data_IF_853186843322
#
_entry.id   IF_853186843322
#
_cell.length_a   1.000
_cell.length_b   1.000
_cell.length_c   1.000
_cell.angle_alpha   90.00
_cell.angle_beta   90.00
_cell.angle_gamma   90.00
#
_symmetry.space_group_name_H-M   'P 1'
#
loop_
_entity.id
_entity.type
_entity.pdbx_description
1 polymer ?
#
# COMPACT_ATOMS: atom_id res chain seq x y z
N UNK A 1 10.87 -35.78 21.14
CA UNK A 1 11.91 -35.33 20.35
C UNK A 1 11.47 -34.77 19.26
N UNK A 2 10.37 -35.37 17.93
CA UNK A 2 9.97 -34.41 17.06
C UNK A 2 8.79 -33.72 16.82
N UNK A 3 8.06 -34.42 17.81
CA UNK A 3 6.42 -34.13 17.84
C UNK A 3 6.92 -32.39 18.87
N UNK A 4 7.57 -32.26 19.78
CA UNK A 4 7.96 -31.43 20.68
C UNK A 4 8.26 -30.29 19.96
N UNK A 5 8.98 -30.61 19.11
CA UNK A 5 9.96 -29.31 18.04
C UNK A 5 8.62 -28.36 17.19
N UNK A 6 7.66 -29.51 16.49
CA UNK A 6 6.56 -29.22 15.93
C UNK A 6 5.39 -27.91 16.47
N UNK A 7 5.11 -28.69 17.79
CA UNK A 7 4.62 -28.11 18.88
C UNK A 7 4.81 -26.58 19.29
N UNK A 8 6.25 -26.54 19.72
CA UNK A 8 6.99 -25.28 19.97
C UNK A 8 7.08 -24.14 18.53
N UNK A 9 7.11 -24.94 17.70
CA UNK A 9 7.40 -23.80 16.08
C UNK A 9 5.68 -23.01 15.63
N UNK A 10 4.71 -24.44 16.21
CA UNK A 10 3.82 -23.79 15.81
C UNK A 10 3.02 -22.71 17.14
N UNK A 11 2.94 -22.74 18.09
CA UNK A 11 3.38 -21.73 19.19
C UNK A 11 3.87 -20.83 19.24
N UNK A 12 4.97 -20.98 19.01
CA UNK A 12 5.67 -19.62 18.44
C UNK A 12 5.07 -18.51 17.14
N UNK A 13 4.54 -19.14 16.58
CA UNK A 13 3.89 -18.29 14.94
C UNK A 13 2.81 -18.14 15.68
N UNK A 14 1.79 -18.98 16.43
CA UNK A 14 0.50 -18.61 16.88
C UNK A 14 0.88 -17.64 18.02
N UNK A 15 1.83 -17.63 18.63
CA UNK A 15 2.08 -16.18 19.42
C UNK A 15 2.34 -14.98 18.98
N UNK A 16 3.32 -15.10 17.59
CA UNK A 16 3.31 -13.75 17.04
C UNK A 16 2.15 -13.08 16.13
N UNK A 17 1.91 -14.24 15.84
CA UNK A 17 0.33 -13.63 14.84
C UNK A 17 -0.80 -13.07 15.79
N UNK A 18 -0.88 -13.24 16.97
CA UNK A 18 -1.68 -12.68 18.18
C UNK A 18 -0.87 -11.31 18.11
N UNK A 19 -0.05 -11.19 18.13
CA UNK A 19 0.93 -9.75 19.27
C UNK A 19 0.84 -9.20 17.46
N UNK A 20 1.00 -9.56 16.81
CA UNK A 20 0.98 -8.98 15.14
C UNK A 20 -0.36 -8.49 15.05
N UNK A 21 -1.55 -8.85 15.51
CA UNK A 21 -3.15 -8.24 15.79
C UNK A 21 -3.08 -7.12 16.78
N UNK A 22 -2.37 -6.83 17.43
CA UNK A 22 -2.32 -5.63 18.71
C UNK A 22 -1.51 -4.52 18.05
N UNK A 23 -0.60 -4.77 16.71
CA UNK A 23 -0.63 -3.54 15.91
C UNK A 23 -1.46 -2.74 15.13
N UNK A 24 -1.07 -2.00 15.52
CA UNK A 24 -2.03 -0.54 14.75
C UNK A 24 -1.81 -0.92 12.74
N UNK A 25 -2.27 -1.81 12.12
CA UNK A 25 -1.92 -2.11 10.83
C UNK A 25 -2.97 -2.67 10.44
N UNK A 26 -2.85 -2.23 8.68
CA UNK A 26 -4.23 -2.77 7.91
C UNK A 26 -4.50 -4.19 7.89
N UNK A 27 -5.86 -4.70 8.24
CA UNK A 27 -6.22 -6.19 8.26
C UNK A 27 -5.79 -6.66 6.35
N UNK A 28 -5.62 -5.70 5.08
CA UNK A 28 -4.99 -6.45 4.34
C UNK A 28 -3.24 -6.79 4.50
N UNK A 29 -2.81 -6.06 5.42
CA UNK A 29 -1.24 -6.52 5.56
C UNK A 29 -1.54 -7.30 6.54
N UNK A 30 -2.23 -7.31 7.72
CA UNK A 30 -2.20 -8.76 8.30
C UNK A 30 -2.29 -10.10 7.95
N UNK A 31 -3.33 -9.91 7.15
CA UNK A 31 -3.62 -11.35 6.10
C UNK A 31 -2.51 -11.94 5.25
N UNK A 32 -1.61 -10.78 4.14
CA UNK A 32 -0.63 -10.80 3.75
C UNK A 32 0.16 -11.48 4.57
N UNK A 33 0.61 -10.52 5.13
CA UNK A 33 1.80 -11.25 6.40
C UNK A 33 1.51 -12.89 6.92
N UNK A 34 0.25 -12.39 7.36
CA UNK A 34 0.17 -14.35 7.95
C UNK A 34 0.02 -15.41 6.99
N UNK A 35 -0.20 -15.15 5.75
CA UNK A 35 -0.25 -16.00 4.80
C UNK A 35 1.22 -16.34 4.04
N UNK A 36 2.19 -15.44 3.88
CA UNK A 36 3.75 -15.77 3.89
C UNK A 36 4.35 -16.61 5.18
N UNK A 37 3.82 -16.12 6.42
CA UNK A 37 4.43 -16.89 7.44
C UNK A 37 3.96 -18.72 7.54
N UNK A 38 2.53 -18.67 7.72
CA UNK A 38 2.12 -20.22 6.93
C UNK A 38 3.05 -21.03 6.13
N UNK A 39 3.38 -19.84 4.55
CA UNK A 39 4.14 -20.96 3.73
C UNK A 39 5.39 -21.09 3.99
N UNK A 40 6.04 -20.33 5.04
CA UNK A 40 7.25 -20.31 5.68
C UNK A 40 7.37 -21.56 6.49
N UNK A 41 6.20 -21.67 7.47
CA UNK A 41 5.87 -22.83 8.31
C UNK A 41 5.81 -24.06 7.90
N UNK A 42 5.22 -24.35 6.55
CA UNK A 42 4.78 -25.20 5.83
C UNK A 42 5.98 -25.86 5.46
N UNK A 43 6.69 -25.32 5.05
CA UNK A 43 8.33 -25.18 5.02
C UNK A 43 9.13 -25.93 5.53
N UNK A 44 9.15 -25.31 6.71
CA UNK A 44 10.14 -25.27 7.63
C UNK A 44 9.41 -26.41 8.25
N UNK A 45 8.44 -27.23 8.07
CA UNK A 45 7.73 -28.15 8.68
C UNK A 45 7.85 -29.08 10.42
N UNK A 46 8.98 -29.93 10.51
CA UNK A 46 9.02 -30.35 12.34
C UNK A 46 10.26 -29.54 12.42
N UNK A 47 10.94 -28.71 11.56
CA UNK A 47 12.12 -28.59 11.91
C UNK A 47 12.35 -26.97 13.31
N UNK A 48 13.29 -26.64 13.71
CA UNK A 48 13.44 -25.80 14.05
C UNK A 48 13.39 -24.22 14.10
N UNK A 49 13.02 -23.01 13.93
CA UNK A 49 12.83 -22.22 13.14
C UNK A 49 14.10 -21.79 13.96
N UNK A 50 14.83 -21.51 12.65
CA UNK A 50 16.29 -20.48 12.67
C UNK A 50 16.71 -19.67 11.23
N UNK A 51 17.64 -18.52 11.48
CA UNK A 51 17.89 -17.85 10.73
C UNK A 51 18.05 -18.65 9.46
N UNK A 52 18.86 -19.94 9.35
CA UNK A 52 19.49 -20.83 8.07
C UNK A 52 18.36 -21.20 7.13
N UNK A 53 17.30 -21.41 7.91
CA UNK A 53 15.88 -22.00 7.45
C UNK A 53 15.37 -20.66 6.79
N UNK A 54 15.34 -19.34 7.27
CA UNK A 54 14.96 -18.32 6.43
C UNK A 54 15.59 -18.47 5.40
N UNK A 55 16.99 -18.03 5.34
CA UNK A 55 17.65 -18.01 4.04
C UNK A 55 17.43 -19.16 2.72
N UNK A 56 16.90 -20.02 3.26
CA UNK A 56 16.92 -21.54 2.62
C UNK A 56 15.60 -21.54 1.87
N UNK A 57 14.84 -20.77 2.48
CA UNK A 57 13.29 -20.86 2.05
C UNK A 57 12.99 -19.58 0.93
N UNK A 58 13.71 -18.61 1.28
CA UNK A 58 14.11 -17.48 0.42
C UNK A 58 14.92 -17.58 -0.61
N UNK A 59 16.18 -18.30 -0.90
CA UNK A 59 16.51 -18.84 -1.98
C UNK A 59 15.48 -20.21 -2.74
N UNK A 60 14.71 -20.93 -2.19
CA UNK A 60 14.17 -21.90 -2.50
C UNK A 60 12.64 -21.10 -3.44
N UNK A 61 12.45 -19.78 -2.69
CA UNK A 61 11.45 -18.84 -3.98
C UNK A 61 12.27 -18.48 -5.26
N UNK A 62 13.33 -18.01 -4.91
CA UNK A 62 14.02 -17.36 -6.28
C UNK A 62 14.19 -18.44 -7.10
N UNK A 63 14.36 -19.94 -6.49
CA UNK A 63 14.91 -20.96 -7.81
C UNK A 63 13.85 -21.18 -8.66
N UNK A 64 12.58 -21.01 -7.68
CA UNK A 64 11.12 -21.52 -8.22
C UNK A 64 10.87 -20.04 -9.36
N UNK A 65 11.69 -18.98 -9.79
CA UNK A 65 11.36 -18.05 -10.54
C UNK A 65 10.26 -16.91 -9.77
N UNK A 66 10.07 -16.63 -8.17
CA UNK A 66 9.37 -16.05 -7.74
C UNK A 66 9.96 -14.13 -8.08
N UNK A 67 9.29 -13.35 -8.25
CA UNK A 67 9.28 -11.93 -8.36
C UNK A 67 10.61 -11.24 -7.41
N UNK A 68 11.27 -10.59 -7.70
CA UNK A 68 12.07 -9.97 -6.44
C UNK A 68 11.19 -9.00 -5.49
N UNK A 69 10.35 -8.61 -5.87
CA UNK A 69 8.83 -7.76 -5.48
C UNK A 69 8.08 -9.25 -4.27
N UNK A 70 8.50 -10.30 -4.76
CA UNK A 70 7.73 -11.20 -3.92
C UNK A 70 7.99 -11.71 -2.66
N UNK A 71 9.40 -12.00 -3.11
CA UNK A 71 10.92 -12.48 -2.42
C UNK A 71 10.97 -11.26 -1.16
N UNK A 72 11.13 -10.26 -1.55
CA UNK A 72 11.09 -9.42 -0.28
C UNK A 72 9.99 -9.27 0.77
N UNK A 73 8.73 -9.24 0.05
CA UNK A 73 6.94 -9.51 1.09
C UNK A 73 7.76 -10.42 1.67
N UNK A 74 7.94 -11.63 1.34
CA UNK A 74 8.53 -12.87 2.14
C UNK A 74 9.52 -12.27 3.58
N UNK A 75 10.40 -11.94 2.97
CA UNK A 75 11.37 -11.42 3.65
C UNK A 75 10.71 -10.31 4.70
N UNK A 76 10.00 -9.44 4.29
CA UNK A 76 9.66 -8.17 5.59
C UNK A 76 7.97 -9.22 6.50
N UNK A 77 7.93 -10.41 5.80
CA UNK A 77 7.14 -10.92 6.82
C UNK A 77 7.82 -12.28 8.07
N UNK A 78 8.72 -12.82 7.44
CA UNK A 78 9.47 -13.42 8.06
C UNK A 78 10.66 -13.06 8.96
N UNK A 79 10.82 -11.63 8.70
CA UNK A 79 11.78 -10.79 9.44
C UNK A 79 11.67 -10.39 10.48
N UNK A 80 10.46 -9.89 11.08
CA UNK A 80 9.81 -9.36 12.31
C UNK A 80 9.28 -10.78 13.29
N UNK A 81 8.87 -11.58 12.64
CA UNK A 81 8.84 -13.05 13.16
C UNK A 81 10.06 -13.40 13.90
N UNK A 82 11.22 -13.76 13.19
CA UNK A 82 12.47 -14.38 13.46
C UNK A 82 13.04 -13.28 14.92
N UNK A 83 12.57 -12.32 14.79
CA UNK A 83 13.28 -11.07 15.59
C UNK A 83 12.52 -11.06 17.09
N UNK A 84 11.05 -11.25 16.96
CA UNK A 84 10.20 -11.59 18.07
C UNK A 84 10.65 -12.75 18.61
N UNK A 85 10.89 -14.29 17.85
CA UNK A 85 11.46 -15.13 18.69
C UNK A 85 13.09 -14.93 19.44
N UNK A 86 13.54 -13.95 19.24
CA UNK A 86 14.79 -13.49 19.77
C UNK A 86 15.86 -13.99 18.81
N UNK A 87 15.58 -14.34 17.41
CA UNK A 87 16.49 -14.60 16.19
C UNK A 87 17.05 -13.36 15.19
N UNK A 88 18.02 -12.68 15.47
CA UNK A 88 18.63 -11.91 14.89
C UNK A 88 18.41 -12.28 12.84
N UNK A 89 17.88 -11.24 12.35
CA UNK A 89 17.15 -12.10 10.64
C UNK A 89 17.66 -10.72 9.59
N UNK A 90 19.29 -10.90 9.49
CA UNK A 90 19.48 -9.94 8.14
C UNK A 90 19.73 -10.40 6.80
N UNK A 91 19.24 -9.99 5.49
CA UNK A 91 19.75 -10.11 4.42
C UNK A 91 20.14 -9.25 3.16
N UNK A 92 20.64 -9.02 2.76
CA UNK A 92 20.53 -8.21 1.83
C UNK A 92 20.03 -8.12 0.33
N UNK A 93 18.32 -8.13 0.50
CA UNK A 93 18.30 -8.53 -0.85
C UNK A 93 18.19 -7.30 -1.64
N UNK A 94 17.77 -7.26 -3.38
CA UNK A 94 17.78 -6.17 -4.10
C UNK A 94 16.45 -5.66 -3.80
N UNK A 95 16.25 -4.74 -3.62
CA UNK A 95 15.08 -3.64 -3.74
C UNK A 95 14.56 -3.43 -5.17
N UNK A 96 13.34 -3.77 -5.50
CA UNK A 96 12.79 -3.84 -6.44
C UNK A 96 12.59 -2.25 -6.70
N UNK A 97 13.32 -1.56 -7.67
CA UNK A 97 12.52 -0.42 -7.93
C UNK A 97 11.21 -0.27 -8.34
N UNK A 98 10.44 0.22 -8.38
CA UNK A 98 9.02 0.14 -9.32
C UNK A 98 8.99 1.71 -9.57
N UNK A 99 9.37 2.26 -10.67
CA UNK A 99 8.44 3.49 -10.90
C UNK A 99 7.00 3.71 -10.86
N UNK A 100 6.61 4.77 -10.37
CA UNK A 100 5.50 4.90 -10.42
C UNK A 100 4.60 5.09 -11.94
N UNK A 101 3.60 4.26 -11.79
CA UNK A 101 3.20 4.45 -13.28
C UNK A 101 2.50 6.24 -13.17
N UNK A 102 2.39 6.52 -14.28
CA UNK A 102 1.65 7.71 -14.54
C UNK A 102 0.75 7.46 -15.75
N UNK A 103 -0.41 8.55 -15.84
CA UNK A 103 -1.13 8.61 -16.81
C UNK A 103 -0.65 10.10 -17.58
N UNK A 104 -0.62 9.52 -19.05
CA UNK A 104 -0.46 10.44 -19.72
C UNK A 104 -1.64 11.56 -20.17
N UNK A 105 -1.23 12.63 -21.08
CA UNK A 105 -2.07 13.71 -21.02
C UNK A 105 -3.69 13.24 -21.79
N UNK A 106 -3.06 11.88 -23.06
CA UNK A 106 -3.95 11.59 -23.54
C UNK A 106 -5.16 10.28 -23.03
N UNK A 107 -4.22 9.69 -21.87
CA UNK A 107 -5.53 8.98 -20.66
C UNK A 107 -6.28 9.66 -20.08
N UNK A 108 -5.88 10.89 -19.98
CA UNK A 108 -6.60 11.90 -18.93
C UNK A 108 -7.56 12.72 -19.92
N UNK A 109 -7.67 12.68 -20.86
CA UNK A 109 -8.46 13.35 -21.80
C UNK A 109 -9.57 12.43 -21.84
N UNK A 110 -9.07 11.09 -22.22
CA UNK A 110 -10.22 9.83 -22.69
C UNK A 110 -10.68 9.36 -21.29
N UNK A 111 -10.20 10.04 -20.29
CA UNK A 111 -11.42 9.87 -19.04
C UNK A 111 -11.82 10.70 -19.28
N UNK A 112 -12.02 11.68 -19.30
CA UNK A 112 -12.75 13.23 -19.54
C UNK A 112 -13.64 12.87 -20.36
N UNK A 113 -13.21 12.51 -21.34
CA UNK A 113 -14.07 12.24 -22.39
C UNK A 113 -15.66 11.51 -22.47
N UNK A 114 -14.78 10.06 -21.46
CA UNK A 114 -15.64 8.96 -21.32
C UNK A 114 -16.97 9.35 -20.26
N UNK A 115 -16.36 10.36 -18.94
CA UNK A 115 -17.36 11.14 -18.19
C UNK A 115 -18.17 11.89 -19.08
N UNK A 116 -18.11 12.59 -20.04
CA UNK A 116 -18.55 14.05 -20.82
C UNK A 116 -19.86 12.80 -21.54
N UNK A 117 -19.23 11.85 -21.84
CA UNK A 117 -20.46 10.83 -23.24
C UNK A 117 -21.60 10.15 -22.02
N UNK A 118 -20.89 9.84 -20.74
CA UNK A 118 -21.75 8.79 -19.41
C UNK A 118 -23.41 9.50 -20.46
N UNK A 119 -24.48 8.28 -20.08
CA UNK A 119 -25.58 7.86 -20.11
C UNK A 119 -26.44 7.32 -19.41
N UNK A 120 -25.90 6.93 -18.86
CA UNK A 120 -26.30 5.98 -17.44
C UNK A 120 -27.21 6.73 -16.23
N UNK A 121 -27.08 5.97 -14.99
CA UNK A 121 -27.88 6.15 -13.67
C UNK A 121 -26.50 7.39 -12.89
N UNK A 122 -25.28 7.47 -13.47
CA UNK A 122 -24.48 8.30 -12.99
C UNK A 122 -24.54 9.44 -13.61
N UNK A 123 -24.95 9.60 -14.45
CA UNK A 123 -25.14 11.05 -15.60
C UNK A 123 -25.13 12.51 -14.72
N UNK A 124 -25.73 12.24 -13.36
CA UNK A 124 -26.31 13.53 -12.57
C UNK A 124 -24.54 13.93 -12.22
N UNK A 125 -23.90 12.91 -12.08
CA UNK A 125 -22.63 13.25 -11.00
C UNK A 125 -21.55 13.64 -12.15
N UNK A 126 -21.81 13.91 -13.36
CA UNK A 126 -20.51 14.16 -14.67
C UNK A 126 -19.37 15.00 -14.10
N UNK A 127 -20.04 16.12 -13.37
CA UNK A 127 -19.42 17.74 -12.91
C UNK A 127 -18.42 17.09 -11.92
N UNK A 128 -18.96 16.52 -10.75
CA UNK A 128 -18.43 16.14 -9.91
C UNK A 128 -16.80 15.00 -10.26
N UNK A 129 -17.44 14.48 -11.31
CA UNK A 129 -16.33 13.16 -11.46
C UNK A 129 -15.55 13.88 -12.38
N UNK A 130 -15.95 14.74 -13.52
CA UNK A 130 -15.11 15.58 -14.19
C UNK A 130 -13.81 16.22 -13.20
N UNK A 131 -14.28 17.02 -12.59
CA UNK A 131 -13.52 17.91 -11.25
C UNK A 131 -12.77 17.05 -10.32
N UNK A 132 -13.08 15.53 -10.11
CA UNK A 132 -12.25 15.14 -9.49
C UNK A 132 -11.42 14.66 -10.48
N UNK A 133 -11.08 14.19 -11.30
CA UNK A 133 -10.15 13.74 -12.51
C UNK A 133 -9.36 14.79 -12.31
N UNK A 134 -9.29 16.25 -12.75
CA UNK A 134 -8.47 17.53 -13.33
C UNK A 134 -8.16 17.84 -12.08
N UNK A 135 -8.53 17.74 -11.04
CA UNK A 135 -8.25 17.64 -9.03
C UNK A 135 -7.03 16.70 -9.15
N UNK A 136 -6.86 15.59 -9.14
CA UNK A 136 -5.86 14.96 -9.20
C UNK A 136 -4.95 14.79 -10.37
N UNK A 137 -5.31 14.98 -11.45
CA UNK A 137 -4.38 15.35 -12.58
C UNK A 137 -3.26 16.51 -12.55
N UNK A 138 -4.00 17.70 -11.88
CA UNK A 138 -3.26 18.97 -12.25
C UNK A 138 -3.04 19.24 -10.63
N UNK A 139 -3.42 18.93 -9.55
CA UNK A 139 -2.88 18.92 -8.22
C UNK A 139 -1.58 18.33 -7.56
N UNK A 140 -1.60 17.16 -8.06
CA UNK A 140 -0.85 16.03 -7.76
C UNK A 140 -1.46 15.51 -6.25
N UNK A 141 -2.18 16.09 -5.50
CA UNK A 141 -3.16 15.60 -4.58
C UNK A 141 -3.05 14.09 -4.28
N UNK A 142 -2.39 13.24 -2.74
CA UNK A 142 -2.63 11.85 -2.59
C UNK A 142 -3.72 11.38 -2.50
N UNK A 143 -4.75 10.12 -3.00
CA UNK A 143 -5.93 9.67 -2.72
C UNK A 143 -6.35 10.12 -1.41
N UNK A 144 -5.64 9.92 0.17
CA UNK A 144 -6.23 10.35 1.28
C UNK A 144 -6.10 11.79 1.38
N UNK A 145 -5.58 12.59 0.43
CA UNK A 145 -5.49 14.03 0.65
C UNK A 145 -6.84 14.71 0.11
N UNK A 146 -6.93 14.25 -1.44
CA UNK A 146 -8.14 14.14 -2.14
C UNK A 146 -9.57 14.15 -1.38
N UNK A 147 -9.37 12.89 -0.66
CA UNK A 147 -10.37 11.97 -0.03
C UNK A 147 -11.10 13.50 1.23
N UNK A 148 -10.03 13.96 2.04
CA UNK A 148 -10.11 14.65 3.14
C UNK A 148 -10.36 16.05 2.85
N UNK A 149 -10.39 16.40 1.46
CA UNK A 149 -10.24 17.47 1.12
C UNK A 149 -11.61 18.60 1.52
N UNK A 150 -11.09 19.70 2.38
CA UNK A 150 -13.20 20.52 2.14
C UNK A 150 -12.76 21.51 1.48
N UNK A 151 -13.90 22.13 1.68
CA UNK A 151 -14.62 23.75 0.97
C UNK A 151 -13.61 24.76 1.62
N UNK A 152 -13.61 24.78 2.58
CA UNK A 152 -12.68 26.01 3.21
C UNK A 152 -10.92 25.70 3.39
N UNK A 153 -10.36 24.25 2.13
CA UNK A 153 -9.35 24.33 2.15
C UNK A 153 -8.90 24.93 0.86
N UNK A 154 -9.89 25.11 -0.10
CA UNK A 154 -9.60 25.84 -1.60
C UNK A 154 -10.13 27.39 -1.14
N UNK A 155 -9.34 28.33 -1.52
CA UNK A 155 -8.88 29.47 -1.22
C UNK A 155 -8.07 30.63 -2.02
N UNK A 156 -9.15 30.73 -2.82
CA UNK A 156 -8.86 31.92 -4.56
C UNK A 156 -7.93 31.08 -5.34
N UNK A 157 -7.06 30.81 -5.89
CA UNK A 157 -6.32 29.52 -6.38
C UNK A 157 -5.49 28.71 -5.74
N UNK A 158 -5.29 28.47 -4.28
CA UNK A 158 -4.77 27.80 -4.10
C UNK A 158 -5.53 26.67 -3.36
N UNK A 159 -5.07 25.53 -3.08
CA UNK A 159 -5.48 24.77 -2.29
C UNK A 159 -4.46 24.26 -1.00
N UNK A 160 -4.91 24.28 0.34
CA UNK A 160 -4.46 23.96 1.50
C UNK A 160 -4.59 22.42 2.08
N UNK A 161 -3.25 21.51 1.73
CA UNK A 161 -3.27 20.38 2.30
C UNK A 161 -2.71 20.34 3.72
N UNK A 162 -3.75 20.20 4.72
CA UNK A 162 -3.11 19.83 5.96
C UNK A 162 -3.06 18.39 6.42
N UNK A 163 -2.07 18.44 6.99
CA UNK A 163 -1.63 16.88 7.42
C UNK A 163 -0.91 15.88 6.32
N UNK A 164 -0.24 17.01 5.43
CA UNK A 164 0.77 16.47 4.53
C UNK A 164 2.24 15.46 4.96
N UNK A 165 3.11 15.06 4.21
CA UNK A 165 3.92 13.73 4.47
C UNK A 165 4.53 14.38 5.51
N UNK A 166 4.68 14.26 6.73
CA UNK A 166 5.08 14.13 8.05
C UNK A 166 4.67 14.97 8.71
N UNK A 167 3.78 14.93 8.98
CA UNK A 167 2.26 15.91 9.41
C UNK A 167 2.86 17.80 9.15
N UNK A 168 3.30 17.71 8.02
CA UNK A 168 3.71 19.80 7.26
C UNK A 168 2.52 19.79 6.56
N UNK A 169 2.29 20.66 6.42
CA UNK A 169 1.09 21.50 5.76
C UNK A 169 1.89 21.94 4.58
N UNK A 170 1.20 21.88 3.21
CA UNK A 170 1.72 22.62 2.39
C UNK A 170 0.53 23.46 1.58
N UNK A 171 0.93 24.11 0.55
CA UNK A 171 -0.04 24.79 -0.32
C UNK A 171 0.20 24.22 -1.93
N UNK A 172 -1.12 24.29 -2.84
CA UNK A 172 -0.69 23.86 -4.27
C UNK A 172 -1.64 24.94 -4.66
N UNK A 173 -0.96 25.57 -5.59
CA UNK A 173 -1.37 26.38 -6.71
C UNK A 173 -2.43 25.65 -7.66
N UNK A 174 -3.53 25.78 -7.69
CA UNK A 174 -4.49 25.82 -9.09
C UNK A 174 -4.46 26.25 -10.12
N UNK A 175 -4.83 25.68 -11.28
CA UNK A 175 -4.78 25.80 -12.71
C UNK A 175 -5.83 26.92 -12.63
N UNK A 176 -5.92 28.18 -13.02
CA UNK A 176 -7.37 28.88 -13.62
C UNK A 176 -8.16 28.01 -14.27
N UNK A 177 -7.94 27.48 -15.45
CA UNK A 177 -9.23 26.27 -15.79
C UNK A 177 -9.84 25.80 -15.13
N UNK A 178 -9.14 25.79 -13.78
CA UNK A 178 -9.79 24.41 -12.37
C UNK A 178 -10.59 25.76 -11.93
N UNK A 179 -9.97 26.51 -10.97
CA UNK A 179 -10.58 27.77 -10.30
C UNK A 179 -12.20 28.07 -10.10
N UNK A 180 -12.41 28.54 -11.66
CA UNK A 180 -13.73 28.41 -11.20
C UNK A 180 -14.43 27.30 -11.52
N UNK A 181 -14.56 26.70 -12.19
CA UNK A 181 -15.39 25.37 -11.80
C UNK A 181 -15.48 24.46 -10.73
N UNK A 182 -14.21 25.02 -9.85
CA UNK A 182 -14.34 24.40 -8.59
C UNK A 182 -15.50 25.32 -7.49
N UNK A 183 -15.12 26.10 -7.81
CA UNK A 183 -15.82 27.37 -7.02
C UNK A 183 -17.17 27.22 -7.19
N UNK A 184 -17.77 27.24 -8.45
CA UNK A 184 -19.11 27.20 -8.94
C UNK A 184 -19.34 25.49 -8.51
N UNK A 185 -18.95 24.82 -8.05
CA UNK A 185 -19.19 23.23 -8.04
C UNK A 185 -19.49 23.12 -6.44
N UNK A 186 -18.47 24.16 -5.39
CA UNK A 186 -18.65 24.28 -4.28
C UNK A 186 -19.10 25.15 -3.52
N UNK A 187 -20.26 26.06 -4.15
CA UNK A 187 -20.97 27.49 -4.18
C UNK A 187 -22.37 26.57 -3.41
#
# INVERSE_FOLDING_TARGET
MQIETQVETIAQLASYLDELSLHHTTLKYRREATQRLRAFQAFISDQPVSAYLAKKFLALLRDQGYKPASIHAYYSAIKPFLEFIGIPFKLKLRTPQRLPSYHSANQVNSMLAIVGSRTDTWSKFKQRDTLIILLLALTGLRESEALNLRPCNISGDFIQVRHGKGDKDRVIPLARDLVKPLQDYVA
#
